data_IF_949657765168
#
_entry.id   IF_949657765168
#
_cell.length_a   1.000
_cell.length_b   1.000
_cell.length_c   1.000
_cell.angle_alpha   90.00
_cell.angle_beta   90.00
_cell.angle_gamma   90.00
#
_symmetry.space_group_name_H-M   'P 1'
#
loop_
_entity.id
_entity.type
_entity.pdbx_description
1 polymer ?
#
# COMPACT_ATOMS: atom_id res chain seq x y z
N UNK A 1 -1.18 1.06 -11.76
CA UNK A 1 -2.02 0.13 -12.36
C UNK A 1 -3.79 0.74 -11.71
N UNK A 2 -4.35 1.18 -12.50
CA UNK A 2 -5.82 1.99 -11.97
C UNK A 2 -6.88 1.07 -12.41
N UNK A 3 -6.95 0.02 -11.86
CA UNK A 3 -7.88 -1.20 -12.41
C UNK A 3 -7.93 -2.09 -11.21
N UNK A 4 -8.92 -2.71 -10.74
CA UNK A 4 -9.38 -4.00 -9.67
C UNK A 4 -8.30 -4.83 -10.49
N UNK A 5 -8.28 -5.96 -9.58
CA UNK A 5 -7.82 -7.52 -10.02
C UNK A 5 -8.65 -7.98 -10.54
N UNK A 6 -7.83 -9.34 -11.06
CA UNK A 6 -8.97 -10.19 -11.85
C UNK A 6 -8.89 -11.42 -10.90
N UNK A 7 -9.47 -12.50 -11.39
CA UNK A 7 -9.38 -14.14 -10.35
C UNK A 7 -8.18 -14.51 -10.30
N UNK A 8 -7.99 -14.34 -11.76
CA UNK A 8 -7.14 -14.67 -12.65
C UNK A 8 -5.53 -14.58 -11.90
N UNK A 9 -5.20 -12.85 -11.11
CA UNK A 9 -4.27 -12.97 -10.45
C UNK A 9 -3.77 -13.42 -9.05
N UNK A 10 -5.55 -13.72 -8.40
CA UNK A 10 -5.18 -14.41 -6.96
C UNK A 10 -4.36 -15.81 -7.31
N UNK A 11 -4.87 -16.53 -8.50
CA UNK A 11 -5.16 -17.88 -8.82
C UNK A 11 -3.38 -18.06 -8.68
N UNK A 12 -2.99 -17.53 -9.91
CA UNK A 12 -1.78 -17.23 -9.69
C UNK A 12 -0.80 -17.64 -8.84
N UNK A 13 -1.36 -16.69 -7.76
CA UNK A 13 -0.18 -16.82 -6.44
C UNK A 13 -0.94 -18.03 -5.86
N UNK A 14 -1.69 -18.29 -5.54
CA UNK A 14 -2.12 -19.71 -4.77
C UNK A 14 -1.60 -20.81 -5.62
N UNK A 15 -1.58 -20.77 -6.83
CA UNK A 15 -0.64 -21.61 -7.72
C UNK A 15 0.92 -21.52 -7.11
N UNK A 16 1.34 -20.76 -7.13
CA UNK A 16 3.11 -20.66 -6.37
C UNK A 16 3.50 -21.17 -5.11
N UNK A 17 2.35 -21.10 -4.44
CA UNK A 17 2.34 -21.28 -2.85
C UNK A 17 1.71 -21.98 -2.57
N UNK A 18 0.94 -22.74 -3.51
CA UNK A 18 0.49 -24.95 -3.29
C UNK A 18 1.92 -25.43 -3.99
N UNK A 19 2.68 -24.98 -4.60
CA UNK A 19 3.85 -26.00 -5.22
C UNK A 19 4.96 -25.65 -4.37
N UNK A 20 6.40 -26.40 -4.46
CA UNK A 20 7.23 -26.88 -3.90
C UNK A 20 7.80 -26.30 -3.54
N UNK A 21 8.08 -24.95 -4.81
CA UNK A 21 9.06 -23.74 -4.97
C UNK A 21 8.82 -22.67 -3.44
N UNK A 22 7.24 -22.66 -3.08
CA UNK A 22 7.11 -22.40 -1.12
C UNK A 22 7.28 -22.79 0.12
N UNK A 23 8.23 -24.26 -0.21
CA UNK A 23 8.19 -24.86 1.00
C UNK A 23 8.89 -24.24 1.60
N UNK A 24 9.36 -23.04 2.26
CA UNK A 24 9.85 -22.27 3.43
C UNK A 24 9.20 -21.32 3.46
N UNK A 25 7.86 -20.87 2.98
CA UNK A 25 6.74 -19.73 3.01
C UNK A 25 5.79 -20.12 3.85
N UNK A 26 5.83 -20.00 4.94
CA UNK A 26 4.13 -20.27 5.92
C UNK A 26 3.95 -19.07 7.02
N UNK A 27 2.68 -19.12 7.32
CA UNK A 27 2.57 -17.94 8.88
C UNK A 27 2.52 -16.25 7.85
N UNK A 28 2.46 -16.18 6.46
CA UNK A 28 3.02 -14.69 5.89
C UNK A 28 1.64 -14.54 5.19
N UNK A 29 1.31 -13.06 5.29
CA UNK A 29 0.12 -12.30 4.80
C UNK A 29 0.31 -11.66 3.40
N UNK A 30 0.06 -12.19 2.38
CA UNK A 30 0.53 -11.49 1.06
C UNK A 30 -0.77 -10.57 0.83
N UNK A 31 -0.68 -9.47 0.10
CA UNK A 31 -1.46 -8.05 -0.07
C UNK A 31 -1.22 -8.40 -2.24
N UNK A 32 -2.34 -8.19 -2.57
CA UNK A 32 -2.18 -8.44 -4.04
C UNK A 32 -3.38 -7.11 -4.39
N UNK A 33 -2.50 -6.38 -4.50
CA UNK A 33 -3.70 -4.79 -4.52
C UNK A 33 -3.26 -3.96 -5.94
N UNK A 34 -2.20 -4.57 -6.55
CA UNK A 34 -1.43 -3.74 -7.58
C UNK A 34 -0.24 -2.10 -7.04
N UNK A 35 -0.17 -2.47 -5.93
CA UNK A 35 0.53 -1.63 -4.73
C UNK A 35 -0.30 -0.58 -4.48
N UNK A 36 -1.74 -1.01 -4.60
CA UNK A 36 -2.44 0.12 -3.85
C UNK A 36 -2.04 0.56 -2.34
N UNK A 37 -1.88 -0.26 -1.62
CA UNK A 37 -2.07 0.27 0.16
C UNK A 37 -0.47 0.35 0.09
N UNK A 38 0.75 0.51 -0.62
CA UNK A 38 1.76 1.08 -0.45
C UNK A 38 1.96 2.41 -0.92
N UNK A 39 1.30 3.19 -1.92
CA UNK A 39 0.90 4.33 -2.20
C UNK A 39 0.46 4.78 -0.83
N UNK A 40 1.11 5.87 -0.63
CA UNK A 40 0.64 6.79 0.28
C UNK A 40 0.18 7.85 -0.31
N UNK A 41 -1.52 7.89 0.45
CA UNK A 41 -2.30 9.07 0.21
C UNK A 41 -2.00 10.42 0.55
N UNK A 42 -1.88 11.19 -0.27
CA UNK A 42 -1.47 12.16 -0.37
C UNK A 42 -0.08 12.50 -0.17
N UNK A 43 0.78 11.81 -0.83
CA UNK A 43 2.32 12.18 -1.01
C UNK A 43 1.81 13.39 -2.50
N UNK A 44 2.12 14.36 -1.84
CA UNK A 44 2.92 15.25 -2.90
C UNK A 44 3.33 14.80 -4.26
N UNK A 45 3.41 14.78 -5.39
CA UNK A 45 4.21 14.90 -6.68
C UNK A 45 5.49 15.21 -6.07
N UNK A 46 7.14 14.81 -6.37
CA UNK A 46 8.67 15.32 -5.37
C UNK A 46 8.54 16.61 -6.40
N UNK A 47 7.96 18.25 -5.62
CA UNK A 47 8.11 19.19 -5.56
C UNK A 47 9.00 19.58 -4.90
N UNK A 48 10.29 20.43 -5.05
CA UNK A 48 11.24 20.93 -4.69
C UNK A 48 10.85 21.19 -2.68
N UNK A 49 11.65 21.27 -1.99
CA UNK A 49 11.46 21.45 -0.62
C UNK A 49 10.53 22.80 -0.21
N UNK A 50 9.58 23.05 -0.41
CA UNK A 50 9.33 24.67 -0.16
C UNK A 50 9.64 25.04 1.12
N UNK A 51 10.23 26.33 1.11
CA UNK A 51 11.35 26.74 2.56
C UNK A 51 10.88 26.80 4.05
N UNK A 52 9.37 26.82 3.79
CA UNK A 52 8.95 27.40 5.37
C UNK A 52 8.10 26.59 6.16
N UNK A 53 8.42 25.30 6.52
CA UNK A 53 7.76 24.76 7.14
C UNK A 53 7.43 24.52 8.68
N UNK A 54 6.75 25.79 9.04
CA UNK A 54 6.69 26.71 10.06
C UNK A 54 5.14 26.74 10.31
N UNK A 55 4.09 27.31 9.54
CA UNK A 55 2.77 27.70 9.78
C UNK A 55 1.87 26.97 9.50
N UNK A 56 1.48 25.91 10.10
CA UNK A 56 0.07 24.99 10.17
C UNK A 56 0.31 24.05 11.58
N UNK A 57 0.71 24.46 12.58
CA UNK A 57 -0.59 23.86 13.98
C UNK A 57 -1.44 25.20 14.04
N UNK A 58 -2.93 24.16 13.18
CA UNK A 58 -4.11 24.61 13.80
C UNK A 58 -4.29 23.79 15.05
N UNK A 59 -5.29 24.62 15.83
CA UNK A 59 -5.83 24.08 17.42
C UNK A 59 -6.83 22.81 16.71
N UNK A 60 -7.28 21.13 16.95
CA UNK A 60 -7.53 20.89 17.36
C UNK A 60 -9.10 20.91 18.08
N UNK A 61 -10.31 21.49 17.94
CA UNK A 61 -10.91 21.96 19.08
C UNK A 61 -11.37 20.13 19.80
N UNK A 62 -11.15 19.83 21.04
CA UNK A 62 -11.82 18.77 21.99
C UNK A 62 -13.11 18.93 22.30
N UNK A 63 -14.26 18.14 21.43
CA UNK A 63 -15.63 18.26 22.48
C UNK A 63 -15.69 17.02 23.47
N UNK A 64 -16.36 17.95 24.83
CA UNK A 64 -16.67 17.06 25.31
C UNK A 64 -16.73 18.44 26.80
#
# INVERSE_FOLDING_TARGET
MGRYAEAAEFAHLMLFLAGDKAGFITGAYYQIDGGAARRLPDRPPRVERCPDARSRAGPFHDGV
#
